data_IF_292338183207
#
_entry.id   IF_292338183207
#
_cell.length_a   1.000
_cell.length_b   1.000
_cell.length_c   1.000
_cell.angle_alpha   90.00
_cell.angle_beta   90.00
_cell.angle_gamma   90.00
#
_symmetry.space_group_name_H-M   'P 1'
#
loop_
_entity.id
_entity.type
_entity.pdbx_description
1 polymer ?
#
# COMPACT_ATOMS: atom_id res chain seq x y z
N UNK A 1 14.76 8.33 -40.95
CA UNK A 1 14.15 8.45 -39.75
C UNK A 1 13.33 7.20 -39.07
N UNK A 2 12.77 6.35 -39.60
CA UNK A 2 11.93 5.25 -39.07
C UNK A 2 12.80 4.81 -38.42
N UNK A 3 13.44 4.24 -38.88
CA UNK A 3 14.68 3.38 -37.76
C UNK A 3 14.80 3.72 -36.32
N UNK A 4 15.47 5.23 -36.17
CA UNK A 4 15.69 6.01 -34.65
C UNK A 4 14.18 6.04 -34.07
N UNK A 5 12.76 6.41 -34.62
CA UNK A 5 11.59 6.06 -33.68
C UNK A 5 11.66 4.66 -33.60
N UNK A 6 11.66 3.51 -34.20
CA UNK A 6 11.82 2.34 -33.88
C UNK A 6 12.65 2.27 -32.63
N UNK A 7 13.92 2.38 -32.66
CA UNK A 7 14.75 2.27 -31.76
C UNK A 7 14.39 3.21 -30.02
N UNK A 8 13.71 4.43 -30.45
CA UNK A 8 12.89 4.91 -29.34
C UNK A 8 12.32 4.56 -28.70
N UNK A 9 11.22 3.79 -29.35
CA UNK A 9 10.46 3.15 -28.62
C UNK A 9 10.85 2.24 -28.08
N UNK A 10 11.43 1.13 -28.22
CA UNK A 10 11.78 -0.29 -27.50
C UNK A 10 12.79 0.16 -26.56
N UNK A 11 13.32 1.74 -26.56
CA UNK A 11 14.42 1.61 -25.86
C UNK A 11 13.67 2.53 -24.27
N UNK A 12 12.43 3.17 -24.52
CA UNK A 12 11.17 3.26 -23.68
C UNK A 12 11.01 2.22 -23.23
N UNK A 13 11.13 1.04 -23.71
CA UNK A 13 9.76 -0.30 -23.06
C UNK A 13 10.79 -0.54 -22.36
N UNK A 14 11.86 -0.60 -22.32
CA UNK A 14 13.06 -1.77 -21.40
C UNK A 14 13.58 -0.78 -20.50
N UNK A 15 13.25 0.50 -20.42
CA UNK A 15 13.88 1.29 -19.52
C UNK A 15 13.16 1.44 -17.91
N UNK A 16 11.85 1.44 -18.40
CA UNK A 16 10.86 1.82 -16.98
C UNK A 16 10.80 0.24 -16.71
N UNK A 17 10.95 -1.04 -17.40
CA UNK A 17 10.78 -2.49 -16.58
C UNK A 17 12.06 -2.37 -15.78
N UNK A 18 13.32 -1.89 -15.96
CA UNK A 18 14.48 -1.69 -15.63
C UNK A 18 14.72 -0.94 -14.26
N UNK A 19 14.48 0.35 -14.12
CA UNK A 19 14.16 1.06 -13.28
C UNK A 19 13.15 0.16 -11.82
N UNK A 20 12.47 -0.10 -12.49
CA UNK A 20 11.74 -0.62 -11.41
C UNK A 20 11.93 -2.01 -11.20
N UNK A 21 12.57 -2.67 -11.59
CA UNK A 21 13.41 -3.61 -11.45
C UNK A 21 14.66 -3.46 -10.40
N UNK A 22 15.31 -2.54 -10.34
CA UNK A 22 15.99 -1.89 -9.60
C UNK A 22 15.91 -1.45 -8.58
N UNK A 23 14.81 -0.82 -8.31
CA UNK A 23 14.01 -0.16 -7.21
C UNK A 23 13.17 -1.16 -6.32
N UNK A 24 12.95 -2.26 -6.80
CA UNK A 24 11.82 -3.32 -6.15
C UNK A 24 13.33 -4.05 -5.29
N UNK A 25 14.34 -4.14 -6.14
CA UNK A 25 15.83 -5.39 -5.21
C UNK A 25 16.51 -4.01 -4.46
N UNK A 26 16.35 -3.10 -4.48
CA UNK A 26 16.63 -1.93 -3.11
C UNK A 26 15.55 -2.62 -2.15
N UNK A 27 14.33 -1.88 -2.55
CA UNK A 27 13.59 -2.16 -1.60
C UNK A 27 13.83 -3.82 -0.57
N UNK A 28 13.57 -5.22 -1.57
CA UNK A 28 14.25 -5.89 -0.73
C UNK A 28 15.37 -6.01 -0.50
N UNK A 29 16.55 -5.14 -0.64
CA UNK A 29 17.95 -5.73 0.30
C UNK A 29 17.43 -4.58 1.82
N UNK A 30 16.60 -3.53 1.53
CA UNK A 30 16.33 -3.15 2.36
C UNK A 30 15.42 -3.94 3.41
N UNK A 31 14.68 -4.50 2.94
CA UNK A 31 13.95 -5.43 3.66
C UNK A 31 14.05 -6.41 4.92
N UNK A 32 15.59 -7.26 3.83
CA UNK A 32 16.36 -7.95 4.49
C UNK A 32 17.26 -7.74 5.81
N UNK A 33 17.51 -5.97 5.66
CA UNK A 33 18.10 -5.57 6.63
C UNK A 33 17.32 -5.49 8.16
N UNK A 34 15.86 -4.96 7.64
CA UNK A 34 14.74 -4.30 8.93
C UNK A 34 14.00 -5.18 8.97
N UNK A 35 13.65 -5.84 8.60
CA UNK A 35 12.32 -6.92 8.10
C UNK A 35 12.46 -7.54 9.95
N UNK A 36 13.49 -8.25 10.18
CA UNK A 36 14.03 -9.14 11.01
C UNK A 36 13.75 -8.27 12.48
N UNK A 37 13.73 -7.02 12.71
CA UNK A 37 13.59 -5.94 13.43
C UNK A 37 12.31 -6.24 14.34
N UNK A 38 11.47 -6.56 13.08
CA UNK A 38 10.25 -6.35 13.48
C UNK A 38 9.43 -7.55 14.42
N UNK A 39 9.78 -8.86 13.14
CA UNK A 39 9.90 -10.08 13.71
C UNK A 39 10.76 -11.07 12.93
N UNK A 40 11.39 -11.78 13.98
CA UNK A 40 12.94 -12.27 13.67
C UNK A 40 12.14 -13.09 11.99
N UNK A 41 13.09 -13.12 11.32
CA UNK A 41 13.09 -13.59 9.89
C UNK A 41 11.91 -13.47 8.79
N UNK A 42 11.06 -12.50 10.04
CA UNK A 42 10.07 -11.99 8.87
C UNK A 42 10.81 -11.06 7.34
N UNK A 43 9.86 -11.00 6.57
CA UNK A 43 9.86 -10.02 5.08
C UNK A 43 8.61 -9.18 4.85
N UNK A 44 8.68 -7.71 4.82
CA UNK A 44 7.16 -7.19 4.76
C UNK A 44 7.53 -6.39 3.30
N UNK A 45 8.47 -6.31 2.14
CA UNK A 45 8.43 -6.11 1.07
C UNK A 45 7.26 -5.52 0.28
N UNK A 46 6.09 -6.33 0.78
CA UNK A 46 5.33 -6.73 -0.71
C UNK A 46 4.34 -5.67 0.37
N UNK A 47 4.34 -5.41 1.84
CA UNK A 47 3.45 -4.14 2.12
C UNK A 47 3.98 -2.80 1.45
N UNK A 48 5.29 -2.64 1.34
CA UNK A 48 5.53 -1.71 0.17
C UNK A 48 5.44 -1.37 -1.29
N UNK A 49 5.12 -2.80 -1.74
CA UNK A 49 4.63 -3.10 -3.11
C UNK A 49 3.56 -2.23 -3.29
N UNK A 50 2.97 -2.54 -2.48
CA UNK A 50 1.12 -2.32 -1.93
C UNK A 50 1.14 -0.91 -2.18
N UNK A 51 1.59 0.18 -1.24
CA UNK A 51 1.67 1.28 -0.96
C UNK A 51 1.96 2.21 -2.43
N UNK A 52 3.46 1.19 -3.24
CA UNK A 52 3.97 1.58 -4.21
C UNK A 52 3.05 1.46 -5.78
N UNK A 53 2.65 0.71 -5.80
CA UNK A 53 1.07 0.41 -6.79
C UNK A 53 -0.25 1.46 -6.71
N UNK A 54 -0.86 1.40 -5.38
CA UNK A 54 -2.03 2.35 -4.85
C UNK A 54 -1.45 3.95 -5.22
N UNK A 55 -0.48 3.88 -5.05
CA UNK A 55 0.08 5.52 -5.14
C UNK A 55 1.17 5.52 -5.71
N UNK A 56 1.01 5.25 -6.94
CA UNK A 56 2.37 4.93 -8.05
C UNK A 56 2.06 6.69 -9.10
N UNK A 57 0.86 6.79 -9.36
CA UNK A 57 0.26 8.23 -10.06
C UNK A 57 0.04 8.93 -9.08
N UNK A 58 0.00 9.24 -7.77
CA UNK A 58 -0.54 10.30 -6.66
C UNK A 58 0.80 11.64 -6.34
N UNK A 59 0.12 12.51 -6.35
CA UNK A 59 0.56 13.39 -5.35
C UNK A 59 1.18 13.36 -4.09
N UNK A 60 2.77 14.63 -3.65
CA UNK A 60 3.12 14.29 -2.29
C UNK A 60 1.71 14.64 -1.48
N UNK A 61 0.65 15.34 -1.87
CA UNK A 61 0.39 15.44 -0.88
C UNK A 61 -1.16 14.41 -0.74
N UNK A 62 -1.47 13.57 -1.88
CA UNK A 62 -2.36 12.31 -1.57
C UNK A 62 -1.75 11.56 -1.03
N UNK A 63 -0.06 11.17 -1.12
CA UNK A 63 0.47 9.98 -0.62
C UNK A 63 0.59 10.36 1.21
N UNK A 64 0.99 11.45 1.37
CA UNK A 64 0.73 11.66 3.00
C UNK A 64 -0.95 11.60 3.41
N UNK A 65 -2.07 11.96 2.53
CA UNK A 65 -3.10 11.32 3.34
C UNK A 65 -3.30 10.11 3.21
N UNK A 66 -2.83 9.73 2.52
CA UNK A 66 -2.90 8.10 1.99
C UNK A 66 -2.33 7.52 3.16
N UNK A 67 -1.25 7.58 4.12
CA UNK A 67 -0.42 7.53 5.34
C UNK A 67 -1.80 7.42 6.01
N UNK A 68 -2.17 8.22 6.65
CA UNK A 68 -3.22 9.11 7.55
C UNK A 68 -4.51 8.23 7.01
N UNK A 69 -4.79 7.75 6.21
CA UNK A 69 -5.89 6.27 5.80
C UNK A 69 -5.71 5.32 5.98
N UNK A 70 -4.30 5.09 6.11
CA UNK A 70 -4.22 3.79 6.07
C UNK A 70 -4.36 3.37 7.84
N UNK A 71 -3.60 4.31 8.28
CA UNK A 71 -3.66 4.43 10.46
C UNK A 71 -5.57 4.22 10.33
N UNK A 72 -6.60 4.94 10.12
CA UNK A 72 -7.78 4.95 9.82
C UNK A 72 -8.36 3.96 9.54
N UNK A 73 -8.00 2.91 8.31
CA UNK A 73 -8.10 1.31 8.04
C UNK A 73 -7.88 0.94 9.15
N UNK A 74 -6.65 0.71 9.25
CA UNK A 74 -6.30 0.13 10.54
C UNK A 74 -7.02 -0.33 11.75
N UNK A 75 -7.30 1.20 12.19
CA UNK A 75 -8.65 1.40 13.25
C UNK A 75 -9.86 0.61 12.80
N UNK A 76 -9.93 0.98 11.96
CA UNK A 76 -11.16 0.37 11.38
C UNK A 76 -11.25 -1.22 11.22
N UNK A 77 -10.27 -1.94 10.74
CA UNK A 77 -10.09 -2.93 10.77
C UNK A 77 -10.27 -3.55 12.57
N UNK A 78 -9.48 -3.03 13.31
CA UNK A 78 -9.69 -3.44 14.51
C UNK A 78 -11.32 -3.42 15.06
N UNK A 79 -12.20 -1.95 14.42
CA UNK A 79 -13.22 -1.77 15.39
C UNK A 79 -13.79 -3.63 14.76
N UNK A 80 -14.26 -3.12 13.42
CA UNK A 80 -14.77 -4.80 13.16
C UNK A 80 -14.80 -5.96 13.38
N UNK A 81 -13.09 -6.57 13.91
CA UNK A 81 -13.02 -7.50 14.44
C UNK A 81 -13.79 -7.31 15.94
N UNK A 82 -13.80 -5.82 16.68
CA UNK A 82 -14.06 -5.70 17.91
C UNK A 82 -15.56 -6.34 17.42
N UNK A 83 -16.37 -5.91 16.78
CA UNK A 83 -17.52 -6.00 16.65
C UNK A 83 -18.14 -7.41 16.41
N UNK A 84 -17.26 -8.27 15.81
CA UNK A 84 -17.27 -9.66 15.16
C UNK A 84 -16.91 -10.38 15.98
N UNK A 85 -16.26 -9.77 17.48
CA UNK A 85 -15.47 -11.15 18.23
C UNK A 85 -16.85 -10.83 19.67
N UNK A 86 -17.59 -9.25 19.79
CA UNK A 86 -18.37 -9.03 20.68
C UNK A 86 -19.78 -10.32 21.12
N UNK A 87 -20.05 -10.24 20.20
CA UNK A 87 -21.04 -11.63 19.52
C UNK A 87 -20.83 -12.92 18.66
N UNK A 88 -21.34 -13.96 18.54
CA UNK A 88 -21.68 -14.54 17.96
C UNK A 88 -22.99 -15.12 17.50
N UNK A 89 -23.43 -14.55 16.29
CA UNK A 89 -24.70 -14.78 16.16
C UNK A 89 -23.97 -15.59 14.33
N UNK A 90 -24.86 -16.90 14.54
CA UNK A 90 -24.53 -17.43 12.75
C UNK A 90 -25.67 -17.82 12.21
N UNK A 91 -25.87 -17.71 11.25
CA UNK A 91 -27.01 -18.36 10.20
C UNK A 91 -26.40 -19.59 8.83
N UNK A 92 -26.27 -20.85 9.32
CA UNK A 92 -25.73 -21.52 8.80
C UNK A 92 -24.37 -21.01 8.86
N UNK A 93 -23.53 -20.68 7.46
CA UNK A 93 -22.19 -20.99 7.03
C UNK A 93 -22.12 -19.49 7.32
N UNK A 94 -22.89 -18.56 7.73
CA UNK A 94 -22.90 -17.25 7.26
C UNK A 94 -22.98 -16.74 9.49
N UNK A 95 -21.93 -15.46 9.11
CA UNK A 95 -21.39 -15.00 10.31
C UNK A 95 -22.35 -13.78 10.40
N UNK A 96 -23.41 -12.96 10.93
CA UNK A 96 -24.20 -11.96 11.21
C UNK A 96 -23.41 -10.94 11.88
N UNK A 97 -22.75 -11.51 12.99
CA UNK A 97 -21.93 -10.87 13.61
C UNK A 97 -20.37 -9.81 12.20
N UNK A 98 -19.68 -10.68 11.76
CA UNK A 98 -19.10 -10.12 10.67
C UNK A 98 -20.11 -9.30 9.70
N UNK A 99 -21.03 -9.78 9.02
CA UNK A 99 -21.57 -9.05 8.58
C UNK A 99 -22.13 -7.33 8.60
N UNK A 100 -22.37 -7.77 9.82
CA UNK A 100 -23.03 -6.03 11.17
C UNK A 100 -21.55 -5.32 10.92
N UNK A 101 -20.27 -5.69 11.35
CA UNK A 101 -19.38 -5.39 11.73
C UNK A 101 -19.20 -4.21 10.23
N UNK A 102 -18.86 -5.10 8.97
CA UNK A 102 -18.42 -4.65 7.60
C UNK A 102 -19.73 -3.64 7.59
N UNK A 103 -20.70 -3.66 7.55
CA UNK A 103 -21.86 -3.00 7.45
C UNK A 103 -21.66 -1.66 8.08
N UNK A 104 -21.44 -1.62 9.35
CA UNK A 104 -21.13 -0.76 10.02
C UNK A 104 -19.99 0.39 9.99
N UNK A 105 -19.07 -0.58 10.05
CA UNK A 105 -17.74 -0.21 9.51
C UNK A 105 -17.66 0.88 8.42
N UNK A 106 -18.00 0.42 7.27
CA UNK A 106 -17.77 0.81 5.76
C UNK A 106 -18.55 1.80 5.50
N UNK A 107 -20.12 1.64 6.05
CA UNK A 107 -21.20 3.29 6.09
C UNK A 107 -20.29 4.34 7.12
N UNK A 108 -19.39 3.88 8.01
CA UNK A 108 -19.18 5.34 8.74
C UNK A 108 -18.28 6.02 7.92
N UNK A 109 -16.75 4.52 7.79
CA UNK A 109 -16.14 5.38 6.20
C UNK A 109 -16.52 6.17 4.91
N UNK A 110 -17.92 5.40 4.31
CA UNK A 110 -18.59 6.46 3.52
C UNK A 110 -18.91 7.43 3.64
N UNK A 111 -19.35 7.63 4.85
CA UNK A 111 -19.86 8.89 5.30
C UNK A 111 -18.62 10.01 5.90
N UNK A 112 -17.44 9.64 6.13
CA UNK A 112 -16.62 10.19 5.74
C UNK A 112 -15.85 11.29 4.10
N UNK A 113 -16.03 10.33 3.28
CA UNK A 113 -16.14 10.33 2.35
C UNK A 113 -17.15 11.60 1.41
N UNK A 114 -18.10 11.76 1.79
CA UNK A 114 -19.02 12.96 1.49
C UNK A 114 -18.70 14.18 2.35
N UNK A 115 -17.98 14.01 3.22
CA UNK A 115 -17.45 15.77 3.65
C UNK A 115 -16.09 15.96 3.02
N UNK A 116 -16.53 17.23 2.02
CA UNK A 116 -15.35 17.66 1.14
C UNK A 116 -14.59 18.32 1.68
N UNK A 117 -14.69 18.89 2.88
CA UNK A 117 -13.51 19.26 3.96
C UNK A 117 -12.74 18.35 4.77
N UNK A 118 -12.90 17.08 4.81
CA UNK A 118 -12.20 16.45 5.91
C UNK A 118 -10.31 15.78 5.23
N UNK A 119 -9.67 16.77 5.66
CA UNK A 119 -8.20 15.91 5.63
C UNK A 119 -7.94 14.77 5.40
N UNK A 120 -9.09 13.72 5.82
CA UNK A 120 -9.26 12.56 6.23
C UNK A 120 -9.05 11.14 4.81
N UNK A 121 -9.89 12.60 3.54
CA UNK A 121 -10.31 11.76 2.58
C UNK A 121 -9.38 11.03 1.82
N UNK A 122 -8.79 10.25 2.15
CA UNK A 122 -7.81 9.10 1.28
C UNK A 122 -8.88 7.44 1.29
N UNK A 123 -9.81 7.34 0.59
CA UNK A 123 -10.38 6.60 0.21
C UNK A 123 -9.38 4.86 -0.20
N UNK A 124 -8.44 5.12 -0.63
CA UNK A 124 -7.51 4.65 -1.22
C UNK A 124 -6.59 4.07 0.29
N UNK A 125 -6.12 4.87 0.71
CA UNK A 125 -5.17 5.05 1.84
C UNK A 125 -6.15 3.78 2.91
N UNK A 126 -7.30 3.69 3.23
CA UNK A 126 -8.05 3.46 4.33
C UNK A 126 -8.49 2.02 3.87
N UNK A 127 -8.78 1.53 2.73
CA UNK A 127 -8.80 0.12 2.15
C UNK A 127 -7.58 -0.17 2.36
N UNK A 128 -6.38 0.07 1.60
CA UNK A 128 -5.47 -0.14 1.77
C UNK A 128 -4.84 -0.68 3.48
N UNK A 129 -5.48 0.05 4.24
CA UNK A 129 -5.03 -0.28 5.77
C UNK A 129 -5.87 -1.46 6.33
N UNK A 130 -7.18 -1.26 6.08
CA UNK A 130 -7.72 -1.97 6.36
C UNK A 130 -7.37 -3.69 5.47
N UNK A 131 -7.32 -3.58 4.18
CA UNK A 131 -6.87 -4.68 3.82
C UNK A 131 -5.44 -5.79 4.39
N UNK A 132 -4.27 -4.80 4.49
CA UNK A 132 -3.25 -4.63 5.07
C UNK A 132 -3.19 -5.45 6.49
N UNK A 133 -4.44 -4.91 7.42
CA UNK A 133 -5.01 -5.35 8.29
C UNK A 133 -5.22 -6.67 8.53
N UNK A 134 -6.37 -6.99 7.95
CA UNK A 134 -7.08 -8.52 7.37
C UNK A 134 -6.08 -9.65 7.17
N UNK A 135 -5.33 -9.29 6.04
CA UNK A 135 -4.26 -9.97 4.98
C UNK A 135 -3.07 -10.40 6.49
N UNK A 136 -2.92 -9.69 7.76
CA UNK A 136 -1.63 -9.73 8.38
C UNK A 136 -2.57 -10.70 10.06
N UNK A 137 -4.16 -10.57 10.00
CA UNK A 137 -4.39 -10.88 11.08
C UNK A 137 -5.63 -12.70 10.74
N UNK A 138 -5.79 -12.64 9.54
CA UNK A 138 -6.49 -14.03 9.32
C UNK A 138 -5.88 -14.95 8.36
N UNK A 139 -4.87 -14.75 8.15
CA UNK A 139 -3.98 -16.11 7.13
C UNK A 139 -2.86 -16.17 7.27
N UNK A 140 -2.62 -17.17 8.06
CA UNK A 140 -1.53 -18.26 8.57
C UNK A 140 0.01 -18.40 7.77
N UNK A 141 -0.09 -18.18 6.56
CA UNK A 141 0.68 -18.00 5.13
C UNK A 141 1.42 -16.19 5.32
N UNK A 142 0.67 -15.49 5.79
CA UNK A 142 1.48 -14.14 5.65
C UNK A 142 2.54 -13.40 6.65
N UNK A 143 3.49 -13.21 6.47
CA UNK A 143 4.70 -12.46 7.52
C UNK A 143 3.64 -11.67 8.74
N UNK A 144 2.65 -10.71 8.21
CA UNK A 144 1.93 -9.85 9.13
C UNK A 144 1.39 -10.79 10.23
N UNK A 145 0.77 -11.75 10.09
CA UNK A 145 -0.11 -13.15 10.66
C UNK A 145 1.30 -13.01 12.38
N UNK A 146 2.17 -13.15 11.92
CA UNK A 146 3.25 -13.64 12.75
C UNK A 146 3.43 -12.60 13.75
N UNK A 147 2.65 -11.44 13.40
CA UNK A 147 2.85 -10.10 14.48
C UNK A 147 2.17 -10.24 15.75
N UNK A 148 3.09 -10.05 16.71
CA UNK A 148 2.51 -10.79 18.64
C UNK A 148 1.38 -9.46 18.96
N UNK A 149 1.72 -8.45 17.91
CA UNK A 149 0.72 -7.42 18.65
C UNK A 149 0.03 -6.40 17.24
N UNK A 150 -0.80 -6.11 17.21
CA UNK A 150 -1.49 -5.25 16.94
C UNK A 150 -0.70 -3.46 16.73
N UNK A 151 0.14 -3.36 17.78
CA UNK A 151 0.67 -2.18 17.05
C UNK A 151 2.68 -2.33 16.64
N UNK A 152 2.77 -3.89 16.25
CA UNK A 152 4.14 -3.98 15.53
C UNK A 152 3.40 -4.04 14.05
N UNK A 153 2.25 -4.99 14.08
CA UNK A 153 1.89 -4.24 12.47
C UNK A 153 1.46 -3.16 12.11
N UNK A 154 0.91 -1.89 12.60
CA UNK A 154 1.01 -1.05 12.29
C UNK A 154 2.02 0.14 12.14
N UNK A 155 3.29 -0.51 13.21
CA UNK A 155 4.65 -0.45 12.92
C UNK A 155 4.73 -0.36 11.26
N UNK A 156 5.04 -1.99 11.47
CA UNK A 156 5.76 -2.20 9.97
C UNK A 156 5.16 -1.73 9.00
N UNK A 157 3.55 -1.06 8.73
CA UNK A 157 2.37 -1.18 7.61
C UNK A 157 2.77 0.48 7.57
N UNK A 158 3.61 1.16 8.28
CA UNK A 158 3.50 2.59 8.36
C UNK A 158 5.10 2.91 8.09
N UNK A 159 6.24 2.43 8.11
CA UNK A 159 7.61 1.95 7.69
C UNK A 159 7.33 1.65 6.30
N UNK A 160 7.36 0.43 6.16
CA UNK A 160 7.01 -0.15 4.57
C UNK A 160 6.05 0.59 4.24
N UNK A 161 5.26 1.59 4.17
CA UNK A 161 4.12 2.42 3.14
C UNK A 161 5.07 3.45 2.92
N UNK A 162 6.19 3.98 3.97
CA UNK A 162 6.72 5.42 3.68
C UNK A 162 8.05 4.64 2.69
N UNK A 163 8.53 3.63 3.04
CA UNK A 163 9.33 2.80 2.24
C UNK A 163 8.68 2.97 0.66
N UNK A 164 7.38 2.42 0.44
CA UNK A 164 7.13 2.14 -0.73
C UNK A 164 6.55 3.29 -1.24
N UNK A 165 5.90 4.40 -1.11
CA UNK A 165 5.85 5.82 -1.25
C UNK A 165 6.74 6.58 -2.12
N UNK A 166 8.40 6.07 -1.34
CA UNK A 166 9.53 6.95 -1.32
C UNK A 166 10.22 5.58 -2.81
N UNK A 167 9.99 4.49 -3.08
CA UNK A 167 10.14 3.51 -4.57
C UNK A 167 9.11 4.31 -5.27
N UNK A 168 8.18 4.53 -5.14
CA UNK A 168 6.99 5.31 -6.15
C UNK A 168 7.38 6.50 -6.49
N UNK A 169 7.97 7.11 -5.77
CA UNK A 169 8.28 8.90 -5.67
C UNK A 169 9.99 8.41 -7.14
N UNK A 170 10.87 8.33 -6.56
CA UNK A 170 11.97 7.55 -7.47
C UNK A 170 11.94 6.90 -8.34
N UNK A 171 11.00 6.30 -8.79
CA UNK A 171 10.42 5.50 -9.69
C UNK A 171 9.56 7.07 -11.11
N UNK A 172 9.10 7.75 -10.52
CA UNK A 172 8.91 8.77 -11.18
C UNK A 172 9.64 9.50 -11.55
N UNK A 173 10.71 10.12 -10.65
CA UNK A 173 11.54 11.05 -10.94
C UNK A 173 12.61 10.49 -11.79
N UNK A 174 12.88 8.87 -11.91
CA UNK A 174 13.80 8.58 -12.78
C UNK A 174 13.37 8.23 -13.78
N UNK A 175 11.98 7.92 -14.54
CA UNK A 175 10.77 7.57 -15.99
C UNK A 175 10.76 9.41 -16.17
N UNK A 176 10.86 10.39 -15.12
CA UNK A 176 11.20 11.63 -15.94
C UNK A 176 12.14 12.50 -16.32
N UNK A 177 13.48 11.96 -15.49
CA UNK A 177 15.10 12.15 -16.00
C UNK A 177 14.72 12.06 -17.41
N UNK A 178 14.65 10.78 -17.10
CA UNK A 178 14.95 9.99 -19.09
C UNK A 178 14.36 10.64 -19.51
N UNK A 179 12.90 10.93 -19.86
CA UNK A 179 11.99 11.58 -21.22
C UNK A 179 12.73 12.70 -21.01
N UNK A 180 13.23 13.61 -20.49
CA UNK A 180 14.09 15.14 -20.91
C UNK A 180 14.99 14.86 -21.40
N UNK A 181 16.10 13.98 -21.38
CA UNK A 181 17.27 13.80 -21.91
C UNK A 181 16.97 13.09 -23.23
N UNK A 182 16.19 11.90 -23.36
CA UNK A 182 15.72 11.79 -24.88
C UNK A 182 14.80 12.74 -25.55
N UNK A 183 14.11 13.88 -25.18
CA UNK A 183 13.28 14.71 -25.41
C UNK A 183 14.35 15.72 -26.23
N UNK A 184 15.42 16.46 -25.30
CA UNK A 184 16.65 17.30 -25.77
C UNK A 184 17.60 16.43 -26.83
N UNK A 185 17.58 15.57 -27.33
CA UNK A 185 18.32 14.77 -28.36
C UNK A 185 17.77 14.77 -29.75
N UNK A 186 16.54 15.66 -29.39
CA UNK A 186 15.96 15.61 -31.08
C UNK A 186 15.80 17.30 -31.58
N UNK A 187 16.06 18.15 -31.13
CA UNK A 187 16.59 19.23 -31.45
C UNK A 187 18.24 19.38 -32.14
#
# INVERSE_FOLDING_TARGET
MEKNLKKNNAMKFVVSPIVVAVIASLLYLIDALIGGLFVKGGSFMWVGFVFWTVFATASLKERVKGLIGVVIGFASAVAMMAITGSFTLNLGTISISCLLGVFLVNGAIMLFENGEKVWLNSLSGIFCGIFLSFSGLGVSLNPLASCSSAFTMLGIMLVYGILGLACGWANGYFVKLWKSKYESTKE
#
